data_IF_544839928045
#
_entry.id   IF_544839928045
#
_cell.length_a   1.000
_cell.length_b   1.000
_cell.length_c   1.000
_cell.angle_alpha   90.00
_cell.angle_beta   90.00
_cell.angle_gamma   90.00
#
_symmetry.space_group_name_H-M   'P 1'
#
loop_
_entity.id
_entity.type
_entity.pdbx_description
1 polymer ?
#
# COMPACT_ATOMS: atom_id res chain seq x y z
N UNK A 1 12.13 11.35 -0.21
CA UNK A 1 11.15 12.09 0.53
C UNK A 1 9.55 11.13 1.07
N UNK A 2 9.04 11.34 1.60
CA UNK A 2 7.71 10.51 1.99
C UNK A 2 6.51 10.97 1.04
N UNK A 3 6.24 9.23 0.63
CA UNK A 3 4.61 9.45 0.04
C UNK A 3 4.09 8.44 0.49
N UNK A 4 2.76 9.00 0.87
CA UNK A 4 1.56 8.60 1.02
C UNK A 4 0.65 7.50 0.15
N UNK A 5 0.90 6.70 -0.10
CA UNK A 5 -0.42 6.17 -1.47
C UNK A 5 -1.30 5.28 -0.74
N UNK A 6 -2.61 5.52 -0.93
CA UNK A 6 -3.96 4.82 -0.29
C UNK A 6 -4.19 4.41 -1.47
N UNK A 7 -4.57 3.51 -0.86
CA UNK A 7 -5.79 2.36 -2.42
C UNK A 7 -7.08 1.94 -1.58
N UNK A 8 -8.00 2.31 -2.71
CA UNK A 8 -9.29 1.34 -2.41
C UNK A 8 -9.55 0.33 -3.12
N UNK A 9 -10.00 -0.91 -2.58
CA UNK A 9 -10.37 -2.03 -3.37
C UNK A 9 -11.31 -1.71 -4.33
N UNK A 10 -12.14 -2.73 -5.59
CA UNK A 10 -13.12 -2.37 -5.22
C UNK A 10 -13.77 -3.23 -4.59
N UNK A 11 -15.51 -3.00 -5.39
CA UNK A 11 -16.46 -4.00 -4.91
C UNK A 11 -16.42 -5.09 -5.40
N UNK A 12 -16.13 -6.66 -5.18
CA UNK A 12 -15.66 -7.65 -5.18
C UNK A 12 -15.36 -8.90 -4.69
N UNK A 13 -15.60 -10.03 -4.73
CA UNK A 13 -15.47 -10.85 -4.10
C UNK A 13 -13.65 -10.60 -4.13
N UNK A 14 -13.15 -11.41 -2.81
CA UNK A 14 -11.68 -10.92 -2.60
C UNK A 14 -10.69 -12.13 -3.31
N UNK A 15 -10.74 -12.79 -4.05
CA UNK A 15 -10.59 -13.91 -5.07
C UNK A 15 -9.78 -12.85 -5.99
N UNK A 16 -9.61 -11.63 -6.07
CA UNK A 16 -9.29 -10.62 -7.29
C UNK A 16 -7.60 -10.99 -6.45
N UNK A 17 -7.73 -10.14 -5.70
CA UNK A 17 -6.93 -9.66 -4.22
C UNK A 17 -6.00 -11.23 -3.86
N UNK A 18 -6.53 -12.19 -3.37
CA UNK A 18 -6.31 -13.30 -3.22
C UNK A 18 -5.24 -13.95 -4.50
N UNK A 19 -5.85 -13.95 -5.48
CA UNK A 19 -5.48 -14.30 -6.70
C UNK A 19 -3.84 -14.14 -7.27
N UNK A 20 -3.78 -13.21 -6.18
CA UNK A 20 -2.59 -12.16 -7.15
C UNK A 20 -1.72 -11.80 -5.49
N UNK A 21 -1.88 -12.01 -4.80
CA UNK A 21 -1.28 -11.83 -3.23
C UNK A 21 0.04 -12.17 -3.29
N UNK A 22 0.36 -13.34 -3.41
CA UNK A 22 2.03 -14.04 -3.35
C UNK A 22 2.67 -13.20 -4.67
N UNK A 23 2.52 -12.85 -5.52
CA UNK A 23 3.33 -12.05 -6.60
C UNK A 23 3.38 -10.34 -6.03
N UNK A 24 2.45 -10.25 -5.55
CA UNK A 24 2.30 -8.59 -4.60
C UNK A 24 3.49 -8.84 -3.62
N UNK A 25 3.27 -9.69 -2.70
CA UNK A 25 4.22 -9.74 -1.97
C UNK A 25 5.83 -9.96 -2.24
N UNK A 26 6.05 -10.82 -3.71
CA UNK A 26 6.93 -10.47 -4.17
C UNK A 26 7.72 -8.96 -4.55
N UNK A 27 7.00 -8.86 -5.30
CA UNK A 27 7.08 -7.27 -5.51
C UNK A 27 7.40 -6.25 -4.23
N UNK A 28 7.07 -6.45 -3.33
CA UNK A 28 7.66 -5.49 -2.32
C UNK A 28 8.47 -5.98 -1.64
N UNK A 29 8.85 -7.10 -1.51
CA UNK A 29 10.52 -7.75 -1.30
C UNK A 29 11.60 -7.28 -1.98
N UNK A 30 10.91 -6.90 -3.37
CA UNK A 30 11.76 -6.14 -4.36
C UNK A 30 11.61 -4.84 -3.72
N UNK A 31 10.57 -3.95 -2.93
CA UNK A 31 11.17 -2.47 -2.97
C UNK A 31 11.33 -2.55 -1.36
N UNK A 32 11.46 -3.17 -1.17
CA UNK A 32 11.83 -2.89 0.53
C UNK A 32 12.94 -1.82 1.18
N UNK A 33 13.63 -1.58 0.40
CA UNK A 33 14.38 -0.33 0.56
C UNK A 33 13.66 0.81 0.58
N UNK A 34 12.69 1.28 -0.21
CA UNK A 34 11.88 2.29 -0.43
C UNK A 34 10.54 2.42 0.65
N UNK A 35 9.87 1.03 1.16
CA UNK A 35 8.83 1.21 2.24
C UNK A 35 9.55 1.25 3.56
N UNK A 36 8.98 2.78 3.86
CA UNK A 36 8.83 2.84 5.46
C UNK A 36 7.37 1.69 6.31
N UNK A 37 6.42 1.73 6.03
CA UNK A 37 5.76 1.24 6.27
C UNK A 37 4.59 0.51 5.10
N UNK A 38 3.67 -0.30 4.97
CA UNK A 38 3.11 -1.18 4.63
C UNK A 38 1.70 -1.80 5.04
N UNK A 39 0.85 -1.42 4.63
CA UNK A 39 -0.28 -2.74 5.26
C UNK A 39 -2.01 -2.37 4.38
N UNK A 40 -2.24 -4.06 4.54
CA UNK A 40 -3.96 -3.83 4.06
C UNK A 40 -5.11 -2.44 4.90
N UNK A 41 -5.57 -2.34 4.79
CA UNK A 41 -6.71 -1.42 4.87
C UNK A 41 -7.92 -2.43 5.24
N UNK A 42 -8.28 -2.51 6.55
CA UNK A 42 -9.60 -3.29 6.73
C UNK A 42 -10.74 -2.32 7.19
N UNK A 43 -11.88 -3.11 7.20
CA UNK A 43 -12.89 -2.52 7.84
C UNK A 43 -12.74 -2.69 8.94
N UNK A 44 -14.03 -1.80 9.80
CA UNK A 44 -14.07 -1.64 11.49
C UNK A 44 -14.23 -3.52 11.81
N UNK A 45 -14.85 -4.53 11.37
CA UNK A 45 -14.66 -5.85 11.75
C UNK A 45 -13.06 -6.31 12.05
N UNK A 46 -12.20 -5.59 11.25
CA UNK A 46 -10.30 -6.49 11.84
C UNK A 46 -10.70 -7.24 10.78
N UNK A 47 -10.85 -7.74 9.79
CA UNK A 47 -11.15 -9.04 8.99
C UNK A 47 -11.10 -8.51 7.42
N UNK A 48 -12.50 -7.68 7.09
CA UNK A 48 -12.83 -7.49 5.87
C UNK A 48 -11.26 -6.16 5.00
N UNK A 49 -10.90 -6.50 3.73
CA UNK A 49 -9.97 -6.11 3.53
C UNK A 49 -10.50 -4.94 2.30
N UNK A 50 -10.34 -3.30 2.51
CA UNK A 50 -11.18 -2.58 1.80
C UNK A 50 -9.84 -2.09 1.18
N UNK A 51 -8.73 -2.47 1.26
CA UNK A 51 -7.82 -1.13 0.52
C UNK A 51 -6.32 -1.53 0.97
N UNK A 52 -5.32 -1.18 0.20
CA UNK A 52 -4.01 -0.77 1.07
C UNK A 52 -3.34 0.33 1.38
N UNK A 53 -2.35 0.27 2.07
CA UNK A 53 -1.69 1.66 2.43
C UNK A 53 0.00 1.65 2.03
N UNK A 54 0.58 2.37 1.82
CA UNK A 54 2.01 2.20 1.86
C UNK A 54 2.58 4.03 1.98
N UNK A 55 3.63 4.08 3.18
CA UNK A 55 4.49 5.21 3.39
C UNK A 55 5.95 4.38 2.49
N UNK A 56 6.52 5.27 1.22
CA UNK A 56 7.36 5.21 1.04
C UNK A 56 8.14 6.35 0.80
N UNK A 57 9.43 5.70 1.08
CA UNK A 57 10.82 6.25 0.48
C UNK A 57 10.88 7.02 -1.02
N UNK A 58 10.58 8.14 -1.78
CA UNK A 58 11.06 7.67 -3.23
C UNK A 58 11.70 9.98 -3.42
N UNK A 59 12.34 10.19 -4.35
CA UNK A 59 12.81 11.11 -4.90
C UNK A 59 11.85 12.26 -5.45
N UNK A 60 10.75 11.19 -5.81
CA UNK A 60 9.62 12.51 -6.82
C UNK A 60 8.36 12.08 -6.83
N UNK A 61 7.10 12.41 -7.27
CA UNK A 61 5.98 11.54 -7.71
C UNK A 61 6.36 10.75 -8.34
N UNK A 62 6.94 10.94 -9.53
CA UNK A 62 6.74 9.81 -10.41
C UNK A 62 7.68 8.92 -9.81
N UNK A 63 8.50 8.71 -9.29
CA UNK A 63 8.80 7.23 -8.70
C UNK A 63 8.09 6.88 -7.81
N UNK A 64 7.41 7.95 -6.72
CA UNK A 64 6.01 7.03 -5.59
C UNK A 64 5.05 6.53 -6.81
N UNK A 65 4.74 7.59 -7.82
CA UNK A 65 3.68 6.77 -8.90
C UNK A 65 3.93 5.26 -9.39
N UNK A 66 5.03 5.38 -10.16
CA UNK A 66 5.58 4.19 -10.72
C UNK A 66 6.08 3.01 -9.57
N UNK A 67 6.49 2.91 -8.55
CA UNK A 67 5.90 2.36 -7.48
C UNK A 67 4.48 2.18 -6.92
N UNK A 68 3.46 2.17 -7.56
CA UNK A 68 1.99 1.95 -7.34
C UNK A 68 1.55 1.17 -8.26
N UNK A 69 1.56 1.70 -9.88
CA UNK A 69 1.66 1.29 -10.79
C UNK A 69 1.92 0.03 -11.29
N UNK A 70 3.17 -0.50 -10.83
CA UNK A 70 3.80 -1.86 -11.19
C UNK A 70 3.76 -3.10 -10.04
N UNK A 71 2.71 -1.86 -9.18
CA UNK A 71 2.08 -2.96 -7.76
C UNK A 71 1.49 -4.39 -8.97
N UNK A 72 1.58 -5.37 -8.69
CA UNK A 72 0.34 -6.40 -8.95
C UNK A 72 -0.73 -6.46 -8.84
N UNK A 73 -1.38 -5.60 -7.43
CA UNK A 73 -2.94 -5.43 -7.62
C UNK A 73 -3.26 -4.27 -8.40
N UNK A 74 -1.93 -3.63 -9.06
CA UNK A 74 -2.85 -2.09 -9.57
C UNK A 74 -2.74 -2.96 -11.25
N UNK A 75 -2.16 -3.76 -11.40
CA UNK A 75 -2.15 -4.18 -12.63
C UNK A 75 -3.09 -5.44 -12.56
N UNK A 76 -3.58 -6.28 -11.66
CA UNK A 76 -4.60 -7.09 -12.02
C UNK A 76 -6.38 -6.11 -11.55
N UNK A 77 -5.93 -5.28 -11.63
CA UNK A 77 -7.32 -4.04 -11.19
C UNK A 77 -8.02 -3.98 -9.94
N UNK A 78 -7.17 -4.47 -8.77
CA UNK A 78 -7.78 -4.43 -7.32
C UNK A 78 -8.22 -2.99 -6.79
N UNK A 79 -7.80 -1.97 -7.01
CA UNK A 79 -7.97 -0.95 -6.62
C UNK A 79 -9.09 -0.25 -7.39
N UNK A 80 -10.05 -0.09 -7.14
CA UNK A 80 -11.23 1.24 -7.43
C UNK A 80 -10.40 2.61 -7.68
N UNK A 81 -9.25 2.77 -6.94
CA UNK A 81 -8.70 4.66 -6.82
C UNK A 81 -7.61 4.09 -6.05
N UNK A 82 -6.41 5.22 -6.64
CA UNK A 82 -5.28 5.06 -6.25
C UNK A 82 -5.12 6.62 -5.27
N UNK A 83 -4.41 6.86 -5.09
CA UNK A 83 -3.92 8.71 -4.54
C UNK A 83 -2.73 8.42 -3.84
N UNK A 84 -1.63 9.21 -4.53
CA UNK A 84 -0.41 9.27 -4.10
C UNK A 84 -0.29 10.83 -3.84
N UNK A 85 0.30 11.16 -2.18
CA UNK A 85 0.56 12.26 -1.78
C UNK A 85 2.10 12.58 -1.04
N UNK A 86 2.02 13.64 -1.54
CA UNK A 86 3.74 13.85 -0.77
C UNK A 86 3.58 14.18 0.63
N UNK A 87 4.42 13.58 2.01
CA UNK A 87 4.36 14.03 3.12
C UNK A 87 5.53 14.49 4.13
N UNK A 88 5.08 15.16 4.48
CA UNK A 88 6.30 15.36 5.28
C UNK A 88 6.69 14.40 6.95
N UNK A 89 7.41 14.18 6.93
CA UNK A 89 8.01 13.42 8.23
C UNK A 89 7.86 14.40 9.24
N UNK A 90 6.94 14.24 10.06
CA UNK A 90 7.02 14.67 11.44
C UNK A 90 7.52 14.24 12.56
N UNK A 91 6.82 12.99 13.22
CA UNK A 91 7.01 12.36 14.52
C UNK A 91 6.95 10.69 13.75
N UNK A 92 7.61 9.92 14.22
CA UNK A 92 7.21 8.73 13.25
C UNK A 92 8.07 7.49 14.78
N UNK A 93 7.03 7.19 15.77
CA UNK A 93 7.00 6.48 17.07
C UNK A 93 6.62 4.74 17.25
N UNK A 94 7.61 3.93 16.09
CA UNK A 94 6.73 2.77 16.02
C UNK A 94 6.58 1.71 17.15
N UNK A 95 7.40 2.06 18.05
CA UNK A 95 6.76 1.14 19.64
C UNK A 95 5.26 1.44 19.70
N UNK A 96 5.19 2.68 19.28
CA UNK A 96 3.28 2.45 19.33
C UNK A 96 2.08 1.55 19.08
N UNK A 97 3.08 0.43 17.60
CA UNK A 97 2.38 -0.49 17.08
C UNK A 97 1.89 -1.61 18.25
N UNK A 98 2.60 -1.75 18.90
CA UNK A 98 2.56 -2.82 19.72
C UNK A 98 2.08 -2.90 20.70
N UNK A 99 1.63 -1.66 21.10
CA UNK A 99 0.38 -1.25 22.16
C UNK A 99 -1.10 -1.60 21.96
N UNK A 100 -1.61 -1.71 20.26
CA UNK A 100 -2.71 -2.35 19.94
C UNK A 100 -2.84 -3.32 19.58
#
# INVERSE_FOLDING_TARGET
MLWCITCVDKPSDDSARQSVLETHRAYLKTQADKIVMSGATLSDDGETMTGSCFIIAAESRAEAEAFSNNDPFTEAGVFSSVTVTRMKKSTFIPENYEKA
#
